data_IF_423530185974
#
_entry.id   IF_423530185974
#
_cell.length_a   1.000
_cell.length_b   1.000
_cell.length_c   1.000
_cell.angle_alpha   90.00
_cell.angle_beta   90.00
_cell.angle_gamma   90.00
#
_symmetry.space_group_name_H-M   'P 1'
#
loop_
_entity.id
_entity.type
_entity.pdbx_description
1 polymer ?
#
# COMPACT_ATOMS: atom_id res chain seq x y z
N UNK A 1 -33.69 56.75 -8.79
CA UNK A 1 -34.55 55.68 -9.74
C UNK A 1 -33.10 54.63 -10.67
N UNK A 2 -33.37 53.60 -9.61
CA UNK A 2 -33.60 52.67 -8.94
C UNK A 2 -34.43 51.42 -9.70
N UNK A 3 -34.49 50.44 -9.78
CA UNK A 3 -34.77 48.85 -10.14
C UNK A 3 -33.92 48.53 -11.04
N UNK A 4 -33.38 46.87 -11.32
CA UNK A 4 -33.41 46.57 -9.91
C UNK A 4 -32.38 45.16 -10.32
N UNK A 5 -31.23 44.69 -8.99
CA UNK A 5 -31.39 43.81 -9.49
C UNK A 5 -31.20 42.13 -8.76
N UNK A 6 -31.63 41.32 -9.28
CA UNK A 6 -31.91 39.85 -9.25
C UNK A 6 -30.86 39.05 -9.66
N UNK A 7 -30.38 37.42 -9.03
CA UNK A 7 -29.43 36.69 -9.25
C UNK A 7 -30.39 35.31 -9.75
N UNK A 8 -29.85 34.78 -10.51
CA UNK A 8 -29.63 33.59 -10.88
C UNK A 8 -28.17 32.64 -9.74
N UNK A 9 -28.36 31.77 -8.84
CA UNK A 9 -28.73 30.49 -8.61
C UNK A 9 -28.32 29.44 -9.79
N UNK A 10 -27.48 28.90 -9.19
CA UNK A 10 -26.19 27.60 -10.38
C UNK A 10 -27.03 26.60 -10.19
N UNK A 11 -26.54 26.41 -11.36
CA UNK A 11 -27.10 24.49 -11.57
C UNK A 11 -25.77 24.09 -11.36
N UNK A 12 -26.30 23.01 -10.54
CA UNK A 12 -25.55 21.69 -9.91
C UNK A 12 -24.90 21.15 -10.51
N UNK A 13 -23.52 20.48 -11.08
CA UNK A 13 -23.58 19.13 -12.48
C UNK A 13 -23.48 18.39 -11.48
N UNK A 14 -24.62 17.73 -12.31
CA UNK A 14 -25.79 16.71 -12.21
C UNK A 14 -24.43 15.65 -12.40
N UNK A 15 -24.22 14.43 -11.42
CA UNK A 15 -23.04 13.45 -11.25
C UNK A 15 -23.62 12.39 -12.18
N UNK A 16 -22.96 12.19 -13.20
CA UNK A 16 -23.33 11.31 -14.47
C UNK A 16 -23.17 9.67 -13.75
N UNK A 17 -23.95 8.70 -13.58
CA UNK A 17 -23.88 7.77 -13.25
C UNK A 17 -23.53 6.90 -14.13
N UNK A 18 -22.15 6.53 -14.04
CA UNK A 18 -21.79 5.46 -15.45
C UNK A 18 -22.93 4.17 -14.94
N UNK A 19 -23.42 3.81 -15.70
CA UNK A 19 -24.23 2.45 -15.65
C UNK A 19 -23.33 1.17 -16.01
N UNK A 20 -22.25 0.73 -14.53
CA UNK A 20 -21.44 -0.37 -14.97
C UNK A 20 -21.82 -1.58 -15.37
N UNK A 21 -22.80 -1.82 -16.05
CA UNK A 21 -22.80 -2.94 -16.71
C UNK A 21 -21.44 -4.25 -16.32
N UNK A 22 -20.60 -4.24 -15.39
CA UNK A 22 -19.71 -5.20 -15.67
C UNK A 22 -20.21 -6.46 -14.73
N UNK A 23 -19.19 -7.24 -14.39
CA UNK A 23 -19.84 -8.54 -13.13
C UNK A 23 -19.40 -7.61 -11.70
N UNK A 24 -20.47 -7.97 -10.84
CA UNK A 24 -20.31 -7.95 -9.74
C UNK A 24 -18.73 -8.54 -9.27
N UNK A 25 -18.21 -7.42 -8.68
CA UNK A 25 -17.02 -7.97 -7.62
C UNK A 25 -17.14 -7.69 -5.83
N UNK A 26 -16.00 -8.93 -5.30
CA UNK A 26 -16.04 -9.04 -3.93
C UNK A 26 -15.06 -7.82 -3.78
N UNK A 27 -15.54 -7.08 -3.08
CA UNK A 27 -14.58 -6.47 -2.49
C UNK A 27 -14.19 -6.79 -1.13
N UNK A 28 -13.29 -7.16 -0.94
CA UNK A 28 -12.27 -8.23 -0.05
C UNK A 28 -11.99 -7.02 1.45
N UNK A 29 -11.80 -6.09 1.05
CA UNK A 29 -11.11 -4.77 2.08
C UNK A 29 -12.60 -4.27 3.02
N UNK A 30 -13.87 -4.27 1.74
CA UNK A 30 -15.18 -3.85 2.48
C UNK A 30 -15.84 -4.65 2.99
N UNK A 31 -16.11 -6.18 2.56
CA UNK A 31 -16.41 -7.68 3.49
C UNK A 31 -15.64 -7.54 5.02
N UNK A 32 -14.13 -7.80 4.97
CA UNK A 32 -13.75 -7.76 6.36
C UNK A 32 -14.14 -6.92 7.17
N UNK A 33 -14.16 -5.59 6.48
CA UNK A 33 -14.73 -4.32 7.31
C UNK A 33 -16.56 -4.62 8.01
N UNK A 34 -16.78 -5.53 7.46
CA UNK A 34 -18.40 -5.60 7.84
C UNK A 34 -18.32 -7.21 8.66
N UNK A 35 -17.03 -7.44 9.04
CA UNK A 35 -17.34 -8.59 10.09
C UNK A 35 -16.64 -8.61 11.15
N UNK A 36 -15.59 -7.63 11.06
CA UNK A 36 -15.00 -7.22 11.32
C UNK A 36 -15.15 -6.36 12.94
N UNK A 37 -14.76 -6.50 14.25
CA UNK A 37 -15.46 -5.32 15.12
C UNK A 37 -13.77 -4.51 15.21
N UNK A 38 -14.44 -3.62 14.28
CA UNK A 38 -13.19 -2.58 13.99
C UNK A 38 -13.62 -1.12 14.78
N UNK A 39 -13.68 -0.85 16.51
CA UNK A 39 -13.74 -0.25 17.29
C UNK A 39 -12.58 1.53 16.19
N UNK A 40 -13.17 2.56 16.72
CA UNK A 40 -13.09 4.00 16.16
C UNK A 40 -11.31 4.00 16.90
N UNK A 41 -11.20 3.67 18.06
CA UNK A 41 -10.01 3.59 18.42
C UNK A 41 -8.97 2.50 17.90
N UNK A 42 -8.01 3.31 17.40
CA UNK A 42 -6.13 2.28 17.10
C UNK A 42 -5.32 2.91 17.88
N UNK A 43 -4.16 1.86 17.79
CA UNK A 43 -3.13 2.26 18.89
C UNK A 43 -2.12 2.54 18.06
N UNK A 44 -0.75 3.56 18.50
CA UNK A 44 -0.02 3.97 17.55
C UNK A 44 1.22 4.02 18.11
N UNK A 45 2.37 4.31 17.35
CA UNK A 45 3.65 4.49 18.43
C UNK A 45 4.57 4.94 17.23
N UNK A 46 5.92 5.94 17.89
CA UNK A 46 7.00 5.77 17.09
C UNK A 46 8.39 4.95 18.26
N UNK A 47 8.84 4.10 17.15
CA UNK A 47 9.97 3.47 17.65
C UNK A 47 11.24 4.04 17.10
N UNK A 48 11.67 4.88 16.05
CA UNK A 48 12.71 5.85 16.51
C UNK A 48 12.41 6.70 15.01
N UNK A 49 13.67 6.83 14.96
CA UNK A 49 13.95 7.95 13.64
C UNK A 49 13.65 7.58 12.10
N UNK A 50 12.20 8.24 11.88
CA UNK A 50 11.11 7.58 10.88
C UNK A 50 10.51 6.29 10.70
N UNK A 51 10.55 5.61 11.76
CA UNK A 51 9.97 4.31 12.06
C UNK A 51 8.54 4.49 12.81
N UNK A 52 7.41 3.65 12.95
CA UNK A 52 6.20 3.59 13.57
C UNK A 52 5.05 2.38 13.26
N UNK A 53 5.12 1.95 13.97
CA UNK A 53 4.11 0.84 14.64
C UNK A 53 2.58 1.11 14.78
N UNK A 54 1.56 0.89 14.22
CA UNK A 54 0.36 1.00 14.08
C UNK A 54 -0.47 -0.42 14.46
N UNK A 55 -1.93 -0.56 15.69
CA UNK A 55 -2.24 -1.80 15.63
C UNK A 55 -4.25 -1.40 15.48
N UNK A 56 -4.62 -1.75 14.70
CA UNK A 56 -5.80 -1.95 14.01
C UNK A 56 -6.88 -3.04 14.90
N UNK A 57 -7.29 -2.80 15.83
CA UNK A 57 -8.08 -4.07 16.56
C UNK A 57 -9.54 -4.40 15.86
N UNK A 58 -9.32 -5.58 15.29
CA UNK A 58 -10.37 -6.21 14.28
C UNK A 58 -11.26 -7.46 15.45
N UNK A 59 -10.85 -7.83 16.49
CA UNK A 59 -11.41 -8.89 17.03
C UNK A 59 -10.68 -9.15 18.69
N UNK A 60 -11.52 -8.66 19.45
CA UNK A 60 -11.65 -8.64 21.24
C UNK A 60 -9.52 -8.46 21.29
N UNK A 61 -8.54 -9.06 21.40
CA UNK A 61 -7.17 -8.36 22.23
C UNK A 61 -6.61 -8.73 20.86
N UNK A 62 -6.96 -9.48 19.53
CA UNK A 62 -6.46 -9.44 18.02
C UNK A 62 -6.30 -8.38 17.14
N UNK A 63 -5.08 -7.80 16.85
CA UNK A 63 -5.50 -6.12 15.88
C UNK A 63 -4.60 -6.85 14.70
N UNK A 64 -4.43 -5.82 13.76
CA UNK A 64 -3.66 -5.63 12.37
C UNK A 64 -2.55 -4.86 12.60
N UNK A 65 -1.42 -5.46 12.74
CA UNK A 65 0.24 -4.73 13.06
C UNK A 65 0.33 -4.44 11.88
N UNK A 66 0.74 -3.09 11.77
CA UNK A 66 0.90 -2.16 10.46
C UNK A 66 2.90 -1.39 10.95
N UNK A 67 3.60 -1.77 10.19
CA UNK A 67 5.09 -1.20 10.58
C UNK A 67 4.94 -0.08 9.36
N UNK A 68 5.76 0.88 9.37
CA UNK A 68 5.75 1.92 8.68
C UNK A 68 7.30 2.21 9.08
N UNK A 69 8.36 2.13 7.71
CA UNK A 69 9.95 3.06 8.20
C UNK A 69 10.60 2.91 6.78
N UNK A 70 11.81 3.89 6.48
CA UNK A 70 12.53 4.41 5.88
C UNK A 70 13.68 2.97 5.51
N UNK A 71 13.75 2.97 4.50
CA UNK A 71 15.39 2.25 4.09
C UNK A 71 16.78 2.74 4.53
N UNK A 72 17.84 2.03 4.43
CA UNK A 72 19.12 2.77 4.95
C UNK A 72 19.29 3.47 4.27
N UNK A 73 19.08 3.93 2.75
CA UNK A 73 20.12 4.84 1.78
C UNK A 73 18.65 5.46 0.81
N UNK A 74 17.34 5.76 1.12
CA UNK A 74 16.50 6.16 0.87
C UNK A 74 15.72 6.76 1.98
N UNK A 75 15.26 7.98 1.61
CA UNK A 75 14.17 8.25 3.29
C UNK A 75 13.10 7.78 3.12
N UNK A 76 12.29 7.09 1.93
CA UNK A 76 10.96 6.74 1.57
C UNK A 76 11.08 5.63 2.90
N UNK A 77 9.96 6.39 3.82
CA UNK A 77 9.01 5.46 4.76
C UNK A 77 7.74 4.75 3.80
N UNK A 78 8.73 3.29 3.93
CA UNK A 78 7.39 2.32 3.42
C UNK A 78 6.52 1.98 4.19
N UNK A 79 5.09 1.41 3.42
CA UNK A 79 4.59 0.31 4.52
C UNK A 79 5.61 -0.98 4.46
N UNK A 80 6.17 -1.02 5.62
CA UNK A 80 7.39 -2.42 5.87
C UNK A 80 6.75 -3.64 5.71
N UNK A 81 5.77 -3.81 6.66
CA UNK A 81 4.96 -5.28 6.99
C UNK A 81 3.69 -4.92 7.65
N UNK A 82 2.68 -6.52 7.55
CA UNK A 82 1.28 -6.18 8.28
C UNK A 82 1.41 -7.84 8.97
N UNK A 83 1.22 -7.95 10.00
CA UNK A 83 1.23 -8.94 10.78
C UNK A 83 -0.07 -9.10 12.17
N UNK A 84 -0.14 -10.19 12.62
CA UNK A 84 -1.44 -10.18 13.51
C UNK A 84 -0.75 -9.95 15.03
N UNK A 85 -1.06 -9.48 15.91
CA UNK A 85 -0.62 -9.12 17.12
C UNK A 85 -1.87 -9.26 17.89
N UNK A 86 -1.25 -9.67 19.40
CA UNK A 86 -2.07 -9.25 20.51
C UNK A 86 -2.23 -8.12 21.48
N UNK A 87 -3.14 -7.41 21.32
CA UNK A 87 -2.78 -5.68 22.63
C UNK A 87 -2.83 -6.38 23.50
N UNK A 88 -1.75 -6.00 24.69
CA UNK A 88 -1.59 -6.46 26.00
C UNK A 88 -1.23 -4.88 26.71
N UNK A 89 -2.24 -4.83 27.90
CA UNK A 89 -1.82 -3.71 28.89
C UNK A 89 -0.33 -4.02 29.63
N UNK A 90 0.45 -2.97 29.68
CA UNK A 90 1.54 -2.42 30.18
C UNK A 90 1.73 -1.15 30.92
N UNK A 91 2.55 -1.30 32.00
CA UNK A 91 2.71 -0.23 33.21
C UNK A 91 3.81 0.35 32.40
N UNK A 92 3.94 1.90 32.80
CA UNK A 92 4.32 2.81 32.45
C UNK A 92 6.01 2.83 33.01
N UNK A 93 7.23 3.42 32.84
CA UNK A 93 7.78 3.79 33.74
C UNK A 93 8.16 5.19 34.10
N UNK A 94 7.37 5.43 33.08
CA UNK A 94 6.90 7.33 33.55
C UNK A 94 5.72 7.40 34.49
N UNK A 95 4.97 5.77 35.20
CA UNK A 95 3.65 5.77 35.64
C UNK A 95 2.87 5.86 35.12
N UNK A 96 1.62 5.24 35.13
CA UNK A 96 0.49 4.63 34.46
C UNK A 96 0.15 3.57 33.68
N UNK A 97 -0.92 3.54 32.48
CA UNK A 97 -1.06 2.70 31.80
C UNK A 97 -0.46 2.53 29.99
N UNK A 98 -0.16 1.95 29.49
CA UNK A 98 0.22 1.94 28.10
C UNK A 98 -0.19 0.50 27.00
N UNK A 99 0.17 0.10 26.63
CA UNK A 99 -0.10 -0.82 25.45
C UNK A 99 0.95 -1.73 24.89
N UNK A 100 1.35 -3.18 24.80
CA UNK A 100 2.04 -3.68 24.18
C UNK A 100 1.71 -4.54 22.64
N UNK A 101 2.37 -4.92 22.12
CA UNK A 101 1.65 -5.88 21.10
C UNK A 101 2.89 -7.28 21.00
N UNK A 102 1.75 -8.16 21.35
CA UNK A 102 2.44 -9.36 21.21
C UNK A 102 2.26 -10.33 19.62
N UNK A 103 3.33 -10.00 18.94
CA UNK A 103 3.12 -10.25 17.51
C UNK A 103 2.77 -11.98 17.84
N UNK A 104 1.83 -12.77 16.69
CA UNK A 104 1.60 -14.26 16.45
C UNK A 104 2.53 -13.99 14.99
N UNK A 105 1.81 -13.75 14.19
CA UNK A 105 2.71 -14.28 12.64
C UNK A 105 2.71 -12.73 12.44
N UNK A 106 3.99 -12.84 10.83
CA UNK A 106 3.90 -12.21 9.91
C UNK A 106 2.62 -12.50 8.66
N UNK A 107 2.20 -11.39 7.76
CA UNK A 107 1.12 -11.90 6.75
C UNK A 107 1.48 -10.80 5.52
N UNK A 108 1.67 -9.95 5.66
CA UNK A 108 3.09 -9.24 4.63
C UNK A 108 4.23 -9.18 4.93
N UNK A 109 5.06 -9.27 3.77
CA UNK A 109 6.24 -9.23 3.53
C UNK A 109 7.19 -7.87 4.10
N UNK A 110 7.85 -8.72 4.95
CA UNK A 110 8.57 -7.17 5.77
C UNK A 110 10.15 -6.53 4.51
N UNK A 111 9.86 -4.75 4.52
CA UNK A 111 10.59 -4.20 3.27
C UNK A 111 10.38 -4.45 2.34
N UNK A 112 9.25 -5.31 1.72
CA UNK A 112 8.88 -4.95 0.46
C UNK A 112 8.14 -3.86 0.12
N UNK A 113 8.40 -3.36 -1.14
CA UNK A 113 7.09 -2.35 -1.20
C UNK A 113 6.16 -2.79 -1.60
N UNK A 114 5.43 -1.93 -1.32
CA UNK A 114 3.57 -2.07 -1.52
C UNK A 114 3.07 -1.30 -2.71
N UNK A 115 3.53 -0.11 -2.20
CA UNK A 115 2.69 1.11 -2.84
C UNK A 115 3.42 1.33 -4.53
N UNK A 116 4.70 1.57 -5.06
CA UNK A 116 4.65 1.17 -5.80
C UNK A 116 6.46 0.68 -6.06
N UNK A 117 7.07 0.55 -7.13
CA UNK A 117 8.48 0.57 -7.89
C UNK A 117 8.33 0.59 -9.16
N UNK A 118 9.74 1.97 -9.72
CA UNK A 118 9.67 1.83 -11.18
C UNK A 118 11.21 1.92 -11.51
N UNK A 119 11.70 1.17 -12.02
CA UNK A 119 13.15 0.82 -12.85
C UNK A 119 13.20 1.69 -13.64
N UNK A 120 14.41 2.94 -13.74
CA UNK A 120 14.25 4.24 -14.33
C UNK A 120 16.08 4.50 -14.79
N UNK A 121 16.50 5.35 -15.96
CA UNK A 121 17.09 5.89 -15.67
C UNK A 121 17.14 7.30 -16.71
N UNK A 122 18.13 8.59 -16.92
CA UNK A 122 17.71 9.46 -17.72
C UNK A 122 17.82 8.94 -19.30
N UNK A 123 16.66 9.51 -19.72
CA UNK A 123 17.11 8.94 -21.31
C UNK A 123 17.97 9.88 -21.89
N UNK A 124 18.28 8.46 -22.78
CA UNK A 124 19.66 8.46 -23.84
C UNK A 124 21.12 8.99 -23.11
N UNK A 125 20.72 8.76 -22.27
CA UNK A 125 22.07 8.75 -21.00
C UNK A 125 23.09 7.96 -20.77
N UNK A 126 22.68 6.52 -21.32
CA UNK A 126 23.16 5.44 -21.35
C UNK A 126 23.52 4.30 -19.87
N UNK A 127 23.14 5.48 -18.85
CA UNK A 127 22.85 5.06 -17.64
C UNK A 127 21.86 3.80 -17.48
N UNK A 128 22.90 2.90 -16.41
CA UNK A 128 22.09 1.41 -16.53
C UNK A 128 20.55 2.06 -15.24
N UNK A 129 19.80 1.42 -15.64
CA UNK A 129 18.31 1.92 -14.96
C UNK A 129 18.43 1.05 -13.52
N UNK A 130 17.93 2.33 -12.81
CA UNK A 130 17.79 1.57 -10.81
C UNK A 130 16.30 2.15 -10.67
N UNK A 131 16.11 1.09 -8.94
CA UNK A 131 14.83 1.45 -8.84
C UNK A 131 14.41 2.56 -8.13
N UNK A 132 13.65 3.29 -8.09
CA UNK A 132 12.65 4.35 -7.43
C UNK A 132 11.67 3.51 -6.87
N UNK A 133 11.53 3.28 -5.45
CA UNK A 133 12.51 3.76 -4.31
C UNK A 133 13.62 2.32 -4.61
N UNK A 134 14.90 2.68 -4.01
CA UNK A 134 15.54 1.25 -3.82
C UNK A 134 15.51 0.39 -3.78
N UNK A 135 15.80 -0.55 -4.39
CA UNK A 135 15.92 -2.20 -4.02
C UNK A 135 17.60 -2.96 -4.06
N UNK A 136 18.43 -1.90 -4.16
CA UNK A 136 19.66 -2.38 -4.55
C UNK A 136 21.35 -1.64 -3.72
N UNK A 137 21.05 -1.41 -2.49
CA UNK A 137 21.55 -0.41 -1.89
C UNK A 137 22.27 0.90 -2.07
N UNK A 138 21.92 1.25 -3.03
CA UNK A 138 21.91 2.67 -4.21
C UNK A 138 20.90 3.85 -3.73
N UNK A 139 21.17 4.66 -2.94
CA UNK A 139 20.48 5.92 -2.84
C UNK A 139 19.44 6.45 -3.95
N UNK A 140 18.42 6.15 -4.25
CA UNK A 140 17.35 6.68 -5.32
C UNK A 140 16.02 7.98 -4.58
N UNK A 141 16.05 8.12 -3.69
CA UNK A 141 14.83 8.78 -3.25
C UNK A 141 15.24 9.56 -1.87
N UNK A 142 14.85 10.49 -2.10
CA UNK A 142 15.54 11.77 -0.63
C UNK A 142 14.32 12.53 -0.76
N UNK A 143 14.11 12.89 0.71
CA UNK A 143 12.88 13.80 1.50
C UNK A 143 13.45 14.97 1.50
N UNK A 144 12.09 16.13 0.56
CA UNK A 144 12.00 16.90 0.85
C UNK A 144 11.07 17.64 2.26
N UNK A 145 10.15 16.75 2.34
CA UNK A 145 9.17 16.93 3.74
C UNK A 145 8.59 15.44 4.36
N UNK A 146 9.07 15.03 4.91
CA UNK A 146 8.07 14.46 6.21
C UNK A 146 7.67 14.28 7.48
N UNK A 147 6.09 14.45 7.55
CA UNK A 147 5.76 14.56 8.26
C UNK A 147 4.48 13.13 9.04
N UNK A 148 4.13 13.00 10.58
CA UNK A 148 3.40 12.22 10.74
C UNK A 148 2.40 12.61 11.82
N UNK A 149 1.23 12.78 11.70
CA UNK A 149 0.03 12.98 12.25
C UNK A 149 -0.78 11.90 13.11
N UNK A 150 -0.95 12.15 14.47
CA UNK A 150 -1.46 11.11 15.09
C UNK A 150 -2.84 12.09 15.33
N UNK A 151 -3.91 11.63 14.84
CA UNK A 151 -5.29 12.72 15.01
C UNK A 151 -5.24 13.91 14.52
N UNK A 152 -4.54 14.14 13.35
CA UNK A 152 -4.50 15.19 12.93
C UNK A 152 -2.93 16.39 13.68
N UNK A 153 -2.38 15.91 15.27
CA UNK A 153 -1.82 16.68 15.66
C UNK A 153 -0.46 16.06 15.24
N UNK A 154 0.77 16.60 14.55
CA UNK A 154 1.79 16.34 14.14
C UNK A 154 3.35 15.83 15.53
N UNK A 155 3.02 14.60 15.23
CA UNK A 155 4.94 14.51 15.94
C UNK A 155 5.77 14.88 15.04
N UNK A 156 6.12 16.20 14.87
CA UNK A 156 7.56 16.38 14.04
C UNK A 156 8.55 15.90 13.95
N UNK A 157 9.14 15.62 15.72
CA UNK A 157 10.33 15.16 16.49
C UNK A 157 10.51 13.65 15.54
N UNK A 158 9.12 12.75 15.49
CA UNK A 158 9.48 11.55 15.93
C UNK A 158 10.01 11.02 16.94
N UNK A 159 9.09 11.39 18.10
CA UNK A 159 10.48 11.17 19.47
C UNK A 159 9.71 10.44 19.87
N UNK A 160 10.41 8.74 19.77
CA UNK A 160 10.35 7.64 20.62
C UNK A 160 8.99 7.37 21.42
N UNK A 161 8.30 6.65 21.68
CA UNK A 161 6.28 6.39 22.52
C UNK A 161 7.70 5.15 23.45
N UNK A 162 7.13 5.50 24.98
CA UNK A 162 7.35 4.17 25.71
C UNK A 162 6.59 3.12 25.53
N UNK A 163 5.21 2.98 24.36
CA UNK A 163 4.19 1.93 24.71
C UNK A 163 3.20 2.91 23.45
N UNK A 164 2.48 1.66 22.81
CA UNK A 164 1.62 1.87 22.07
C UNK A 164 0.70 3.27 23.36
N UNK A 165 -0.33 4.51 22.37
CA UNK A 165 -1.07 5.03 22.67
C UNK A 165 -2.22 4.72 21.78
N UNK A 166 -3.32 5.14 22.31
CA UNK A 166 -4.67 5.33 21.86
C UNK A 166 -4.57 5.96 20.85
N UNK A 167 -5.21 6.27 19.63
CA UNK A 167 -5.27 7.30 18.49
C UNK A 167 -6.75 6.97 17.96
N UNK A 168 -7.44 7.85 17.02
CA UNK A 168 -8.18 7.26 15.83
C UNK A 168 -7.66 7.55 14.66
N UNK A 169 -6.43 8.14 14.30
CA UNK A 169 -5.83 7.95 13.37
C UNK A 169 -4.49 8.08 12.97
N UNK A 170 -3.87 7.65 11.80
CA UNK A 170 -2.23 8.04 11.94
C UNK A 170 -2.67 8.56 9.94
N UNK A 171 -1.34 9.26 10.33
CA UNK A 171 -1.76 9.95 9.04
C UNK A 171 0.42 10.06 8.30
N UNK A 172 0.86 9.44 7.29
CA UNK A 172 2.31 9.80 7.10
C UNK A 172 2.42 10.77 5.52
N UNK A 173 2.47 11.66 5.85
CA UNK A 173 2.63 12.73 4.61
C UNK A 173 3.93 12.38 3.77
N UNK A 174 4.72 12.83 2.87
CA UNK A 174 5.78 12.62 2.86
C UNK A 174 5.95 13.23 0.95
N UNK A 175 6.81 14.27 1.03
CA UNK A 175 7.30 14.87 -0.61
C UNK A 175 8.80 14.79 -0.52
N UNK A 176 9.36 14.28 -1.48
CA UNK A 176 10.55 14.01 -2.23
C UNK A 176 10.94 13.98 -3.23
N UNK A 177 12.04 13.63 -3.75
CA UNK A 177 13.20 13.79 -4.84
C UNK A 177 13.39 12.16 -5.35
N UNK A 178 12.95 11.78 -6.43
CA UNK A 178 13.63 10.77 -7.24
C UNK A 178 14.83 10.96 -8.30
N UNK A 179 15.94 10.55 -7.78
CA UNK A 179 17.42 10.66 -8.75
C UNK A 179 18.09 9.65 -9.33
N UNK A 180 18.88 9.63 -9.74
CA UNK A 180 19.59 8.64 -10.35
C UNK A 180 21.15 8.62 -9.57
N UNK A 181 21.50 7.98 -9.12
CA UNK A 181 22.72 7.44 -8.31
C UNK A 181 24.26 8.27 -9.19
N UNK A 182 24.15 8.06 -10.61
CA UNK A 182 25.29 9.06 -11.44
C UNK A 182 24.95 10.43 -11.81
N UNK A 183 23.95 10.33 -11.75
CA UNK A 183 23.56 12.23 -11.73
C UNK A 183 22.28 12.63 -10.63
N UNK A 184 23.25 12.70 -9.60
CA UNK A 184 22.66 13.04 -8.22
C UNK A 184 22.11 14.48 -7.62
N UNK A 185 22.52 15.20 -8.83
CA UNK A 185 22.10 16.96 -8.94
C UNK A 185 20.97 17.13 -9.88
N UNK A 186 20.52 16.22 -10.76
CA UNK A 186 19.96 16.40 -11.84
C UNK A 186 18.66 15.58 -11.94
N UNK A 187 17.47 16.07 -11.11
CA UNK A 187 16.81 15.02 -10.25
C UNK A 187 15.65 14.32 -11.16
N UNK A 188 14.85 13.05 -11.74
CA UNK A 188 14.31 12.49 -12.61
C UNK A 188 13.04 12.88 -11.77
N UNK A 189 12.28 12.73 -10.79
CA UNK A 189 10.66 13.17 -9.89
C UNK A 189 10.46 13.77 -8.90
N UNK A 190 9.44 14.29 -8.83
CA UNK A 190 9.11 14.59 -7.64
C UNK A 190 8.28 13.28 -7.08
N UNK A 191 7.95 13.42 -5.98
CA UNK A 191 7.32 12.00 -5.53
C UNK A 191 6.24 12.69 -4.26
N UNK A 192 4.71 12.38 -4.35
CA UNK A 192 4.41 13.15 -3.17
C UNK A 192 3.91 11.55 -2.69
N UNK A 193 3.99 11.08 -1.59
CA UNK A 193 2.89 9.80 -1.15
C UNK A 193 2.50 10.04 0.48
N UNK A 194 1.03 9.71 1.06
CA UNK A 194 0.54 9.73 1.95
C UNK A 194 -0.16 8.48 2.17
N UNK A 195 0.53 7.98 3.48
CA UNK A 195 -0.31 6.69 4.06
C UNK A 195 -1.03 7.18 5.34
N UNK A 196 -2.75 6.93 4.94
CA UNK A 196 -3.32 6.53 6.08
C UNK A 196 -3.60 5.17 6.67
N UNK A 197 -3.64 5.40 7.90
CA UNK A 197 -4.24 4.20 8.86
C UNK A 197 -5.21 4.76 9.71
N UNK A 198 -6.14 3.77 9.34
CA UNK A 198 -7.52 4.17 9.96
C UNK A 198 -8.13 2.98 10.62
N UNK A 199 -9.65 2.67 11.17
CA UNK A 199 -10.20 1.95 11.36
C UNK A 199 -10.70 0.84 9.86
N UNK A 200 -10.86 1.89 8.89
CA UNK A 200 -10.88 1.09 7.55
C UNK A 200 -9.52 0.35 6.90
N UNK A 201 -8.20 0.36 7.53
CA UNK A 201 -7.12 -0.24 7.20
C UNK A 201 -6.09 0.84 6.61
N UNK A 202 -5.23 0.63 5.71
CA UNK A 202 -3.80 1.19 5.67
C UNK A 202 -4.23 1.46 4.37
N UNK A 203 -4.88 2.62 4.28
CA UNK A 203 -4.73 3.67 3.00
C UNK A 203 -3.65 4.41 2.39
N UNK A 204 -3.37 4.08 1.06
CA UNK A 204 -1.90 4.57 0.13
C UNK A 204 -2.56 5.27 -1.00
N UNK A 205 -2.14 6.16 -0.79
CA UNK A 205 -2.07 6.99 -2.08
C UNK A 205 -0.44 7.92 -2.60
N UNK A 206 -0.11 7.41 -3.83
CA UNK A 206 1.65 8.01 -3.92
C UNK A 206 0.89 8.35 -5.92
N UNK A 207 1.75 9.73 -5.91
CA UNK A 207 2.01 10.75 -7.25
C UNK A 207 3.22 10.86 -6.98
N UNK A 208 3.64 10.11 -8.53
CA UNK A 208 4.89 10.57 -9.46
C UNK A 208 4.71 11.53 -10.54
N UNK A 209 5.32 12.67 -10.40
CA UNK A 209 5.81 13.65 -11.70
C UNK A 209 7.46 13.61 -12.41
N UNK A 210 7.08 13.38 -13.66
CA UNK A 210 8.60 13.28 -13.77
C UNK A 210 8.96 14.67 -14.35
N UNK A 211 10.05 14.90 -13.89
CA UNK A 211 10.72 16.50 -14.27
C UNK A 211 11.86 16.82 -15.57
N UNK A 212 12.14 15.35 -15.95
CA UNK A 212 12.91 15.43 -17.18
C UNK A 212 12.69 14.33 -17.96
N UNK A 213 12.83 13.86 -19.74
CA UNK A 213 12.59 12.83 -20.16
C UNK A 213 13.44 11.64 -19.32
N UNK A 214 12.75 10.36 -18.85
CA UNK A 214 13.37 9.60 -17.98
C UNK A 214 12.67 8.35 -18.63
N UNK A 215 13.93 7.40 -18.95
CA UNK A 215 13.28 5.58 -19.35
C UNK A 215 13.28 4.99 -18.46
N UNK A 216 11.63 4.29 -18.54
CA UNK A 216 11.08 3.14 -17.64
C UNK A 216 11.58 1.96 -18.42
N UNK A 217 12.14 1.31 -17.60
CA UNK A 217 12.22 -0.68 -18.13
C UNK A 217 10.95 -1.46 -17.69
N UNK A 218 10.64 -1.11 -16.14
CA UNK A 218 9.69 -1.75 -16.22
C UNK A 218 8.96 -0.62 -14.82
N UNK A 219 7.90 -0.78 -14.15
CA UNK A 219 7.14 -0.35 -13.59
C UNK A 219 6.02 -1.01 -12.81
N UNK A 220 5.93 -1.29 -11.24
CA UNK A 220 4.74 -1.07 -10.91
C UNK A 220 3.74 -0.34 -9.66
N UNK A 221 2.39 -0.38 -9.26
CA UNK A 221 1.87 0.01 -8.19
C UNK A 221 1.17 -0.88 -7.68
N UNK A 222 0.32 -0.83 -6.44
CA UNK A 222 -0.50 -1.72 -5.77
C UNK A 222 0.17 -2.83 -5.95
N UNK A 223 1.25 -3.04 -5.08
CA UNK A 223 1.92 -4.83 -5.39
C UNK A 223 1.28 -5.37 -4.00
N UNK A 224 1.03 -6.86 -3.87
CA UNK A 224 0.67 -7.24 -2.75
C UNK A 224 1.57 -8.79 -2.47
N UNK A 225 2.71 -8.31 -1.57
CA UNK A 225 3.94 -9.53 -1.09
C UNK A 225 3.23 -9.94 0.03
N UNK A 226 3.25 -10.85 0.06
CA UNK A 226 2.51 -11.65 1.17
C UNK A 226 3.68 -13.10 1.59
N UNK A 227 4.09 -13.20 3.19
CA UNK A 227 4.71 -14.73 3.70
C UNK A 227 4.29 -15.50 2.80
N UNK A 228 5.87 -16.19 2.54
CA UNK A 228 4.96 -17.41 1.71
C UNK A 228 4.98 -18.82 3.01
N UNK A 229 4.87 -18.55 4.30
CA UNK A 229 4.52 -19.67 5.35
C UNK A 229 3.10 -19.15 5.53
N UNK A 230 2.51 -18.46 4.79
CA UNK A 230 1.33 -18.06 5.31
C UNK A 230 0.42 -18.08 4.04
N UNK A 231 1.00 -17.33 2.94
CA UNK A 231 -0.18 -17.41 1.77
C UNK A 231 -0.44 -18.67 0.92
N UNK A 232 -1.35 -19.43 0.91
CA UNK A 232 -1.65 -21.13 0.55
C UNK A 232 -2.26 -20.33 -1.14
N UNK A 233 -3.11 -19.11 -0.93
CA UNK A 233 -3.75 -19.05 -1.96
C UNK A 233 -4.26 -17.62 -2.39
N UNK A 234 -4.49 -17.02 -3.85
CA UNK A 234 -4.42 -15.57 -4.22
C UNK A 234 -5.95 -16.03 -4.28
N UNK A 235 -6.63 -15.21 -3.58
CA UNK A 235 -8.59 -14.91 -4.30
C UNK A 235 -8.67 -13.54 -5.15
N UNK A 236 -9.07 -13.52 -6.07
CA UNK A 236 -9.63 -11.92 -6.22
C UNK A 236 -11.31 -11.87 -6.32
N UNK A 237 -11.35 -10.25 -6.42
CA UNK A 237 -12.80 -9.95 -6.22
C UNK A 237 -13.43 -10.26 -7.45
N UNK A 238 -13.13 -10.51 -8.73
CA UNK A 238 -13.45 -11.23 -9.78
C UNK A 238 -14.17 -12.96 -9.46
N UNK A 239 -13.70 -13.32 -8.27
CA UNK A 239 -14.27 -14.76 -7.71
C UNK A 239 -13.28 -15.85 -8.14
N UNK A 240 -12.23 -15.54 -8.85
CA UNK A 240 -10.72 -16.57 -8.99
C UNK A 240 -10.34 -16.59 -7.88
N UNK A 241 -9.42 -17.76 -7.92
CA UNK A 241 -8.89 -18.51 -6.81
C UNK A 241 -7.58 -19.38 -7.26
N UNK A 242 -6.19 -18.73 -7.06
CA UNK A 242 -5.00 -19.17 -7.44
C UNK A 242 -4.11 -19.66 -6.86
N UNK A 243 -3.57 -20.71 -6.63
CA UNK A 243 -2.52 -21.75 -5.54
C UNK A 243 -1.42 -20.75 -5.57
N UNK A 244 -0.62 -20.61 -4.62
CA UNK A 244 0.12 -19.88 -4.29
C UNK A 244 1.38 -20.47 -3.96
N UNK A 245 1.57 -21.64 -3.74
CA UNK A 245 2.35 -22.53 -2.43
C UNK A 245 3.52 -23.01 -3.53
N UNK A 246 3.63 -22.35 -4.79
CA UNK A 246 5.02 -23.13 -5.60
C UNK A 246 6.23 -21.85 -5.19
N UNK A 247 7.63 -22.12 -5.49
CA UNK A 247 8.72 -21.52 -4.56
C UNK A 247 9.21 -21.47 -5.81
N UNK A 248 9.28 -22.06 -7.01
CA UNK A 248 9.94 -21.97 -8.20
C UNK A 248 10.70 -20.85 -9.13
N UNK A 249 10.27 -19.56 -8.65
CA UNK A 249 9.88 -18.72 -9.56
C UNK A 249 9.22 -18.42 -10.82
N UNK A 250 8.17 -19.10 -11.09
CA UNK A 250 7.53 -19.20 -12.33
C UNK A 250 6.52 -18.45 -12.00
N UNK A 251 5.27 -18.04 -12.64
CA UNK A 251 4.47 -16.58 -12.60
C UNK A 251 2.97 -17.07 -13.08
N UNK A 252 2.60 -17.11 -12.55
CA UNK A 252 0.40 -17.67 -12.70
C UNK A 252 0.02 -16.02 -13.08
N UNK A 253 -0.12 -15.77 -14.68
CA UNK A 253 -0.81 -14.84 -15.22
C UNK A 253 -2.44 -14.93 -14.46
N UNK A 254 -3.16 -14.04 -13.84
CA UNK A 254 -4.18 -13.80 -13.90
C UNK A 254 -5.12 -13.83 -15.47
N UNK A 255 -6.19 -14.52 -14.99
CA UNK A 255 -7.00 -15.05 -16.17
C UNK A 255 -8.10 -13.74 -16.59
N UNK A 256 -8.33 -12.69 -15.86
CA UNK A 256 -9.29 -11.67 -14.99
C UNK A 256 -7.82 -10.35 -15.92
N UNK A 257 -6.40 -10.53 -16.42
CA UNK A 257 -5.45 -9.46 -16.69
C UNK A 257 -6.02 -8.48 -15.21
N UNK A 258 -5.76 -7.69 -15.80
CA UNK A 258 -5.84 -6.37 -14.27
C UNK A 258 -7.38 -5.97 -14.02
N UNK A 259 -8.19 -6.49 -14.34
CA UNK A 259 -9.80 -6.00 -14.34
C UNK A 259 -10.25 -6.35 -13.04
N UNK A 260 -9.24 -7.38 -11.98
CA UNK A 260 -10.05 -7.06 -10.71
C UNK A 260 -9.52 -5.78 -9.49
N UNK A 261 -10.72 -5.18 -9.50
CA UNK A 261 -10.28 -4.46 -8.29
C UNK A 261 -9.57 -4.71 -6.67
N UNK A 262 -9.95 -5.51 -6.20
CA UNK A 262 -10.01 -6.42 -4.90
C UNK A 262 -9.17 -7.89 -5.00
N UNK A 263 -8.35 -8.18 -4.18
CA UNK A 263 -7.48 -9.36 -3.99
C UNK A 263 -7.40 -9.83 -2.44
N UNK A 264 -7.56 -10.98 -1.98
CA UNK A 264 -6.73 -11.40 -0.64
C UNK A 264 -6.17 -12.82 -0.84
N UNK A 265 -4.97 -12.57 0.35
CA UNK A 265 -4.29 -13.58 0.49
C UNK A 265 -4.91 -14.47 1.70
N UNK A 266 -5.24 -15.89 1.45
CA UNK A 266 -5.81 -16.54 2.23
C UNK A 266 -4.73 -17.49 3.12
N UNK A 267 -4.63 -18.03 3.83
CA UNK A 267 -4.08 -19.80 4.86
C UNK A 267 -5.51 -20.21 4.57
N UNK A 268 -5.14 -21.84 4.76
CA UNK A 268 -5.77 -22.71 4.11
C UNK A 268 -5.48 -23.80 5.17
N UNK A 269 -4.12 -24.26 5.85
CA UNK A 269 -4.37 -25.40 6.89
C UNK A 269 -5.09 -24.54 8.25
N UNK A 270 -4.88 -25.27 9.42
CA UNK A 270 -5.35 -24.61 10.61
C UNK A 270 -4.09 -24.77 11.05
N UNK A 271 -3.88 -23.42 12.01
CA UNK A 271 -2.20 -22.70 12.58
C UNK A 271 -3.14 -22.59 14.07
N UNK A 272 -1.95 -22.22 15.05
CA UNK A 272 -1.93 -22.79 16.14
C UNK A 272 -2.38 -21.13 17.08
N UNK A 273 -2.22 -20.16 15.90
CA UNK A 273 -2.26 -18.55 16.25
C UNK A 273 -3.65 -18.59 15.69
N UNK A 274 -4.26 -19.03 14.89
CA UNK A 274 -5.62 -18.38 14.82
C UNK A 274 -5.47 -18.08 12.83
N UNK A 275 -4.32 -18.69 12.22
CA UNK A 275 -4.09 -17.96 10.64
C UNK A 275 -4.99 -18.17 9.77
N UNK A 276 -5.75 -19.72 9.69
CA UNK A 276 -7.10 -20.07 8.83
C UNK A 276 -8.08 -18.88 8.89
N UNK A 277 -8.66 -18.44 9.99
CA UNK A 277 -9.71 -17.75 10.22
C UNK A 277 -9.21 -16.40 9.54
N UNK A 278 -7.53 -16.24 9.65
CA UNK A 278 -7.31 -14.60 8.77
C UNK A 278 -6.96 -14.73 7.78
N UNK A 279 -7.23 -13.17 6.90
CA UNK A 279 -7.12 -12.59 5.30
C UNK A 279 -6.43 -11.52 5.95
N UNK A 280 -5.40 -11.15 4.78
CA UNK A 280 -5.17 -9.84 4.71
C UNK A 280 -5.83 -9.90 2.69
N UNK A 281 -6.45 -8.51 3.06
CA UNK A 281 -7.37 -7.58 1.51
C UNK A 281 -6.11 -6.46 1.34
N UNK A 282 -6.25 -6.37 -0.18
CA UNK A 282 -6.01 -5.00 -1.10
C UNK A 282 -6.87 -5.25 -1.82
N UNK A 283 -7.48 -3.66 -1.77
CA UNK A 283 -8.31 -3.19 -2.57
C UNK A 283 -7.80 -2.16 -3.69
N UNK A 284 -7.86 -1.62 -5.00
CA UNK A 284 -6.87 -0.85 -5.84
C UNK A 284 -8.03 0.49 -5.92
N UNK A 285 -7.88 1.55 -5.69
CA UNK A 285 -8.53 2.69 -5.61
C UNK A 285 -8.17 3.57 -7.46
N UNK A 286 -8.93 4.33 -7.73
CA UNK A 286 -8.82 4.50 -9.13
C UNK A 286 -7.89 3.66 -10.01
N UNK A 287 -8.89 2.60 -10.56
CA UNK A 287 -7.77 1.42 -11.37
C UNK A 287 -7.27 2.22 -12.77
N UNK A 288 -7.94 2.75 -13.27
CA UNK A 288 -7.82 3.02 -14.47
C UNK A 288 -6.58 4.50 -14.23
N UNK A 289 -6.46 5.05 -13.48
CA UNK A 289 -5.03 5.67 -12.99
C UNK A 289 -3.94 4.70 -12.50
N UNK A 290 -4.36 4.07 -11.86
CA UNK A 290 -3.20 3.33 -11.01
C UNK A 290 -3.19 2.00 -12.33
N UNK A 291 -3.87 1.15 -12.98
CA UNK A 291 -3.43 0.64 -13.58
C UNK A 291 -2.89 1.20 -15.05
N UNK A 292 -2.90 2.39 -15.24
CA UNK A 292 -2.87 3.44 -15.96
C UNK A 292 -3.50 3.44 -17.91
N UNK A 293 -4.84 2.86 -17.72
CA UNK A 293 -5.64 2.54 -18.26
C UNK A 293 -6.34 3.48 -19.96
N UNK A 294 -5.84 3.36 -20.93
CA UNK A 294 -5.25 3.68 -21.89
C UNK A 294 -4.48 4.55 -22.47
N UNK A 295 -3.08 4.55 -21.55
CA UNK A 295 -2.05 5.30 -21.33
C UNK A 295 -1.02 5.06 -22.18
N UNK A 296 -0.43 5.85 -22.51
CA UNK A 296 0.93 5.19 -23.07
C UNK A 296 1.84 4.46 -22.01
N UNK A 297 2.98 4.09 -22.36
CA UNK A 297 3.35 2.88 -21.42
C UNK A 297 2.97 1.89 -20.49
N UNK A 298 1.22 1.96 -20.70
CA UNK A 298 1.04 0.84 -20.25
C UNK A 298 1.65 -0.73 -20.56
N UNK A 299 1.54 -1.35 -19.81
CA UNK A 299 1.77 -2.96 -20.69
C UNK A 299 1.06 -3.55 -21.62
N UNK A 300 1.56 -3.83 -22.44
CA UNK A 300 0.39 -4.77 -23.45
C UNK A 300 1.11 -6.03 -23.69
N UNK A 301 2.07 -6.86 -22.88
CA UNK A 301 2.25 -7.96 -23.41
C UNK A 301 2.49 -8.76 -22.56
N UNK A 302 1.46 -10.27 -22.83
CA UNK A 302 1.40 -10.80 -21.40
C UNK A 302 0.27 -10.18 -20.66
N UNK A 303 0.09 -10.77 -19.19
CA UNK A 303 -0.41 -9.90 -18.37
C UNK A 303 0.74 -8.36 -17.62
N UNK A 304 -0.57 -7.51 -17.21
CA UNK A 304 -0.60 -6.89 -16.37
C UNK A 304 0.03 -7.43 -15.21
N UNK A 305 -1.49 -8.04 -14.82
CA UNK A 305 -1.00 -8.67 -13.16
C UNK A 305 -1.18 -9.91 -13.35
N UNK A 306 -0.02 -10.56 -12.15
CA UNK A 306 0.79 -11.64 -11.82
C UNK A 306 0.96 -12.07 -10.96
N UNK A 307 0.87 -13.32 -10.03
CA UNK A 307 1.49 -13.95 -9.04
C UNK A 307 2.58 -14.42 -9.34
N UNK A 308 3.94 -13.93 -8.74
CA UNK A 308 5.37 -14.44 -8.87
C UNK A 308 5.57 -15.36 -7.38
N UNK A 309 6.06 -16.65 -7.81
CA UNK A 309 5.80 -17.50 -6.99
C UNK A 309 7.73 -17.57 -6.61
N UNK A 310 8.16 -16.72 -5.89
CA UNK A 310 9.63 -16.23 -5.88
C UNK A 310 10.48 -17.37 -5.28
N UNK A 311 9.62 -18.05 -3.85
CA UNK A 311 10.41 -18.51 -2.96
C UNK A 311 9.82 -19.00 -1.59
N UNK A 312 9.96 -20.03 -0.70
CA UNK A 312 9.32 -19.94 0.50
C UNK A 312 9.27 -19.10 1.53
N UNK A 313 9.98 -17.87 1.29
CA UNK A 313 9.56 -16.37 2.12
C UNK A 313 9.13 -15.59 1.69
N UNK A 314 8.67 -15.40 0.54
CA UNK A 314 7.85 -14.21 -0.15
C UNK A 314 6.78 -14.89 -1.23
N UNK A 315 5.65 -14.68 -1.72
CA UNK A 315 4.62 -14.95 -2.65
C UNK A 315 4.47 -12.88 -3.10
N UNK A 316 4.17 -13.23 -4.11
CA UNK A 316 4.08 -11.72 -4.54
C UNK A 316 2.84 -10.89 -5.69
N UNK A 317 1.77 -10.53 -5.64
CA UNK A 317 1.68 -10.25 -6.78
C UNK A 317 2.20 -9.06 -7.34
N UNK A 318 2.29 -8.75 -9.03
CA UNK A 318 2.42 -7.96 -9.33
C UNK A 318 1.75 -7.46 -10.33
N UNK A 319 0.98 -5.76 -10.49
CA UNK A 319 0.78 -5.40 -11.46
C UNK A 319 1.83 -4.29 -12.12
N UNK A 320 2.20 -5.10 -13.23
CA UNK A 320 3.32 -4.26 -14.26
C UNK A 320 2.41 -3.36 -14.87
N UNK A 321 2.67 -2.19 -14.27
CA UNK A 321 1.90 -1.02 -15.33
C UNK A 321 2.33 -0.02 -16.25
N UNK A 322 3.74 0.09 -16.12
CA UNK A 322 5.25 0.17 -17.40
C UNK A 322 5.92 -0.97 -18.01
N UNK A 323 5.75 -0.67 -18.76
CA UNK A 323 6.42 -1.80 -20.17
C UNK A 323 7.40 -0.93 -20.76
N UNK A 324 8.93 -0.81 -20.83
CA UNK A 324 9.37 -0.23 -21.74
C UNK A 324 8.96 0.78 -22.83
N UNK A 325 9.07 2.45 -21.69
CA UNK A 325 8.40 3.65 -22.26
C UNK A 325 9.32 4.61 -21.67
N UNK A 326 9.64 5.83 -22.90
CA UNK A 326 10.48 7.08 -22.31
C UNK A 326 9.24 8.00 -22.03
N UNK A 327 8.83 8.60 -20.60
CA UNK A 327 8.34 9.59 -20.01
C UNK A 327 8.69 10.93 -19.88
N UNK A 328 7.74 11.84 -20.66
CA UNK A 328 8.31 12.96 -20.75
C UNK A 328 8.24 14.04 -19.36
N UNK A 329 8.55 15.67 -19.55
CA UNK A 329 8.59 16.48 -18.45
C UNK A 329 6.90 16.47 -18.38
N UNK A 330 6.36 16.76 -17.20
CA UNK A 330 5.11 16.71 -16.42
C UNK A 330 4.11 15.62 -16.70
N UNK A 331 4.59 14.55 -16.89
CA UNK A 331 4.35 13.60 -17.25
C UNK A 331 4.03 12.72 -15.29
N UNK A 332 2.81 12.39 -15.29
CA UNK A 332 2.04 11.63 -13.69
C UNK A 332 2.40 10.35 -13.96
N UNK A 333 2.47 9.58 -12.73
CA UNK A 333 1.82 8.25 -12.35
C UNK A 333 1.08 8.62 -11.25
N UNK A 334 -0.33 7.34 -10.78
CA UNK A 334 -0.61 7.84 -9.66
C UNK A 334 -0.85 6.03 -9.19
N UNK A 335 -0.82 5.99 -7.89
CA UNK A 335 -0.99 4.49 -7.88
C UNK A 335 -1.72 4.33 -6.35
N UNK A 336 -2.87 3.90 -6.07
CA UNK A 336 -3.49 4.08 -5.22
C UNK A 336 -4.76 2.89 -4.41
N UNK A 337 -4.58 2.83 -3.38
CA UNK A 337 -5.58 1.88 -2.95
C UNK A 337 -5.79 1.72 -1.54
N UNK A 338 -5.92 0.38 -0.51
CA UNK A 338 -6.09 0.30 0.91
C UNK A 338 -6.07 -1.58 0.96
N UNK A 339 -5.19 -1.03 2.08
CA UNK A 339 -4.81 -2.77 2.60
C UNK A 339 -5.36 -3.15 4.08
N UNK A 340 -6.27 -4.07 4.34
CA UNK A 340 -6.66 -4.41 5.60
C UNK A 340 -6.09 -5.97 5.83
N UNK A 341 -6.30 -6.38 7.52
CA UNK A 341 -5.59 -7.11 7.92
C UNK A 341 -7.06 -7.82 8.81
N UNK A 342 -7.87 -9.14 8.54
CA UNK A 342 -8.78 -9.11 9.52
C UNK A 342 -9.39 -10.96 9.60
N UNK A 343 -10.42 -11.27 10.59
CA UNK A 343 -10.93 -12.36 10.28
C UNK A 343 -12.25 -12.29 9.44
N UNK A 344 -12.06 -14.00 8.76
CA UNK A 344 -13.16 -14.73 7.83
C UNK A 344 -14.79 -14.56 9.18
N UNK A 345 -15.53 -14.19 8.52
CA UNK A 345 -17.33 -14.36 8.98
C UNK A 345 -17.42 -15.66 9.56
N UNK A 346 -17.36 -15.95 10.81
CA UNK A 346 -17.04 -17.32 11.25
C UNK A 346 -18.68 -18.24 10.98
N UNK A 347 -19.14 -18.00 9.98
CA UNK A 347 -20.60 -18.55 9.47
C UNK A 347 -19.95 -19.38 7.92
N UNK A 348 -19.04 -19.18 8.02
CA UNK A 348 -18.67 -20.39 6.55
C UNK A 348 -17.50 -21.37 6.78
N UNK A 349 -17.47 -21.86 8.08
CA UNK A 349 -16.80 -23.12 8.57
C UNK A 349 -17.98 -24.34 8.46
#
# INVERSE_FOLDING_TARGET
>A
MNNSTSPLIGQTIASTSIESGGPEQTDFVQLLKEHNDTPDTLYAKVTGDRIAEVLVPFKGSRCAHYGFGKNRNDDFILFRNGAVSDLEPVALTTGGQGFAAVKRFDILQPWSNKEYAICVSPADSGCKHQWLPEHNQVGTVFAISQRIFFDDDENADWTKDEAFRPVQSVRIEQRMIGVHPDEPSAPLAEIDCTHTVDRNGVSVHSVIRWLRPVSIAAGYGMMFPAVGTFIDKLATGLGHVYEATATDRSKTNLIEDDRSLSYAVVHTPDGPDGEHDTIAAMTVRDIAATFRYGQAGRRRSGSVVWLEHRNESIQKLYPQVYDNHTVQPGETYEASGTYFIGELPAAKR
#
